data_IF_170274077801
#
_entry.id   IF_170274077801
#
_cell.length_a   1.000
_cell.length_b   1.000
_cell.length_c   1.000
_cell.angle_alpha   90.00
_cell.angle_beta   90.00
_cell.angle_gamma   90.00
#
_symmetry.space_group_name_H-M   'P 1'
#
loop_
_entity.id
_entity.type
_entity.pdbx_description
1 polymer ?
#
# COMPACT_ATOMS: atom_id res chain seq x y z
N UNK A 1 -1.70 -3.89 -18.55
CA UNK A 1 -2.27 -3.32 -17.81
C UNK A 1 -3.74 -4.22 -16.86
N UNK A 2 -3.24 -4.93 -16.67
CA UNK A 2 -4.06 -5.82 -15.99
C UNK A 2 -4.09 -6.03 -14.50
N UNK A 3 -2.58 -5.91 -14.10
CA UNK A 3 -2.57 -6.69 -12.48
C UNK A 3 -2.65 -5.20 -11.88
N UNK A 4 -2.55 -4.02 -12.19
CA UNK A 4 -3.05 -2.82 -11.32
C UNK A 4 -4.82 -2.87 -10.80
N UNK A 5 -5.65 -3.25 -11.99
CA UNK A 5 -6.94 -3.89 -11.36
C UNK A 5 -7.34 -4.80 -11.06
N UNK A 6 -6.59 -5.95 -10.88
CA UNK A 6 -6.38 -6.89 -10.17
C UNK A 6 -6.58 -6.94 -8.78
N UNK A 7 -5.21 -5.58 -8.22
CA UNK A 7 -5.09 -5.33 -7.14
C UNK A 7 -6.33 -4.80 -6.54
N UNK A 8 -6.65 -3.57 -7.30
CA UNK A 8 -7.70 -2.83 -6.82
C UNK A 8 -9.17 -3.76 -6.62
N UNK A 9 -9.35 -4.42 -7.60
CA UNK A 9 -10.17 -5.36 -7.16
C UNK A 9 -10.29 -6.50 -6.24
N UNK A 10 -9.24 -6.93 -5.99
CA UNK A 10 -8.59 -7.73 -4.59
C UNK A 10 -9.04 -6.75 -3.51
N UNK A 11 -8.82 -5.76 -3.45
CA UNK A 11 -8.81 -4.77 -2.40
C UNK A 11 -10.18 -4.65 -2.02
N UNK A 12 -10.77 -4.56 -2.73
CA UNK A 12 -13.03 -4.22 -2.50
C UNK A 12 -13.63 -5.50 -3.00
N UNK A 13 -13.07 -6.72 -3.05
CA UNK A 13 -13.82 -7.81 -3.07
C UNK A 13 -13.49 -8.37 -1.19
N UNK A 14 -12.27 -7.73 -0.48
CA UNK A 14 -12.22 -8.75 0.93
C UNK A 14 -13.40 -7.68 1.85
N UNK A 15 -14.31 -7.31 1.70
CA UNK A 15 -15.33 -6.38 2.14
C UNK A 15 -15.34 -7.14 3.75
N UNK A 16 -15.21 -8.67 3.52
CA UNK A 16 -15.54 -9.68 4.67
C UNK A 16 -14.52 -10.44 5.34
N UNK A 17 -13.49 -9.56 5.27
CA UNK A 17 -11.94 -10.25 5.90
C UNK A 17 -12.01 -8.94 6.85
N UNK A 18 -11.98 -9.42 8.64
CA UNK A 18 -11.64 -9.04 9.40
C UNK A 18 -10.20 -7.70 9.22
N UNK A 19 -10.62 -6.57 9.71
CA UNK A 19 -9.90 -5.41 9.82
C UNK A 19 -8.53 -5.62 9.90
N UNK A 20 -7.80 -5.70 8.44
CA UNK A 20 -6.98 -6.23 8.08
C UNK A 20 -5.85 -4.75 8.88
N UNK A 21 -4.95 -5.16 9.30
CA UNK A 21 -3.43 -4.42 9.71
C UNK A 21 -3.18 -4.12 8.12
N UNK A 22 -2.86 -2.57 8.26
CA UNK A 22 -2.42 -2.04 6.93
C UNK A 22 -1.22 -1.57 7.23
N UNK A 23 -1.03 -0.65 5.81
CA UNK A 23 0.89 -0.02 5.90
C UNK A 23 0.27 0.78 7.08
N UNK A 24 -0.52 1.36 7.04
CA UNK A 24 -0.47 2.90 7.78
C UNK A 24 -0.71 2.30 9.57
N UNK A 25 -1.13 0.86 10.05
CA UNK A 25 -1.14 0.46 11.30
C UNK A 25 0.49 0.29 11.51
N UNK A 26 1.46 -0.38 10.21
CA UNK A 26 2.61 -1.17 10.78
C UNK A 26 3.37 0.76 10.90
N UNK A 27 3.28 1.44 10.44
CA UNK A 27 3.84 3.03 10.63
C UNK A 27 3.33 3.40 11.54
N UNK A 28 2.39 3.48 12.34
CA UNK A 28 1.62 3.88 13.67
C UNK A 28 2.41 3.31 14.98
N UNK A 29 2.67 2.23 14.10
CA UNK A 29 3.14 0.89 15.41
C UNK A 29 5.06 1.69 15.61
N UNK A 30 5.20 1.60 14.45
CA UNK A 30 6.66 2.20 14.34
C UNK A 30 7.12 3.29 14.70
N UNK A 31 6.28 4.52 14.33
CA UNK A 31 5.92 5.33 15.44
C UNK A 31 5.63 5.68 16.62
N UNK A 32 5.09 4.93 16.97
CA UNK A 32 4.95 4.34 18.67
C UNK A 32 6.18 3.85 19.53
N UNK A 33 7.31 3.52 18.62
CA UNK A 33 8.40 2.90 19.25
C UNK A 33 8.22 1.48 19.48
N UNK A 34 7.46 1.31 19.25
CA UNK A 34 7.05 -0.79 19.24
C UNK A 34 8.12 -1.08 18.02
N UNK A 35 8.09 -2.39 18.18
CA UNK A 35 9.61 -3.14 17.37
C UNK A 35 8.97 -3.86 16.24
N UNK A 36 9.12 -3.66 14.73
CA UNK A 36 8.30 -4.06 13.86
C UNK A 36 9.22 -5.62 13.18
N UNK A 37 8.07 -6.65 13.03
CA UNK A 37 9.13 -7.66 12.57
C UNK A 37 10.19 -7.42 11.26
N UNK A 38 10.76 -8.43 10.90
CA UNK A 38 11.50 -8.56 9.48
C UNK A 38 10.36 -8.19 8.20
N UNK A 39 9.16 -8.75 8.20
CA UNK A 39 8.07 -8.92 6.99
C UNK A 39 7.19 -8.08 7.07
N UNK A 40 7.20 -7.10 8.44
CA UNK A 40 6.22 -5.85 8.70
C UNK A 40 7.40 -4.43 8.03
N UNK A 41 8.84 -4.67 8.27
CA UNK A 41 9.96 -3.84 7.73
C UNK A 41 9.75 -3.52 6.65
N UNK A 42 9.91 -4.95 5.47
CA UNK A 42 9.90 -5.43 4.05
C UNK A 42 8.82 -4.90 3.12
N UNK A 43 7.47 -5.12 4.04
CA UNK A 43 6.62 -4.61 3.64
C UNK A 43 6.08 -3.09 3.61
N UNK A 44 7.11 -2.31 4.49
CA UNK A 44 6.93 -0.39 4.20
C UNK A 44 8.22 -0.38 3.29
N UNK A 45 8.96 -1.40 2.83
CA UNK A 45 9.82 -0.77 1.88
C UNK A 45 9.62 -1.15 0.85
N UNK A 46 8.85 -1.70 0.78
CA UNK A 46 7.84 -2.37 -0.62
C UNK A 46 7.06 -1.55 -1.36
N UNK A 47 6.08 -1.11 -0.07
CA UNK A 47 5.07 0.05 -0.80
C UNK A 47 5.94 1.49 -0.41
N UNK A 48 6.70 1.80 0.00
CA UNK A 48 7.67 3.12 -0.43
C UNK A 48 8.45 3.19 -1.56
N UNK A 49 8.43 2.07 -1.97
CA UNK A 49 9.30 2.07 -3.66
C UNK A 49 7.94 2.29 -4.41
N UNK A 50 6.66 1.09 -3.87
CA UNK A 50 5.91 1.34 -5.27
C UNK A 50 5.31 2.50 -5.24
N UNK A 51 5.14 3.46 -4.04
CA UNK A 51 4.48 4.62 -3.84
C UNK A 51 5.76 5.34 -5.02
N UNK A 52 6.56 5.52 -4.49
CA UNK A 52 7.85 6.77 -5.12
C UNK A 52 7.54 6.17 -6.81
N UNK A 53 8.04 4.84 -7.17
CA UNK A 53 7.67 4.60 -8.83
C UNK A 53 6.15 5.03 -9.17
N UNK A 54 5.09 4.79 -8.50
CA UNK A 54 4.21 5.05 -9.22
C UNK A 54 3.90 6.98 -9.34
N UNK A 55 4.04 7.13 -8.60
CA UNK A 55 4.31 8.88 -8.72
C UNK A 55 4.96 9.84 -9.50
N UNK A 56 6.51 9.27 -9.58
CA UNK A 56 7.40 9.66 -10.44
C UNK A 56 7.23 9.18 -12.19
N UNK A 57 6.15 8.25 -12.09
CA UNK A 57 5.35 7.66 -13.60
C UNK A 57 4.25 8.52 -13.68
N UNK A 58 4.17 9.41 -13.07
CA UNK A 58 2.75 10.41 -13.54
C UNK A 58 3.12 11.59 -14.62
N UNK A 59 2.15 11.83 -15.38
CA UNK A 59 2.82 12.86 -17.06
C UNK A 59 2.20 14.39 -15.93
N UNK A 60 1.58 14.76 -15.55
CA UNK A 60 1.48 15.80 -15.19
C UNK A 60 0.59 15.78 -13.52
N UNK A 61 0.31 16.95 -12.71
CA UNK A 61 -0.28 17.37 -11.87
C UNK A 61 -1.85 16.54 -10.99
N UNK A 62 -2.29 16.90 -12.36
CA UNK A 62 -3.92 16.37 -12.34
C UNK A 62 -3.82 14.57 -11.64
N UNK A 63 -3.09 13.83 -12.65
CA UNK A 63 -2.46 12.18 -12.28
C UNK A 63 -1.54 12.23 -11.24
N UNK A 64 -0.73 13.37 -11.02
CA UNK A 64 -0.27 12.95 -9.87
C UNK A 64 -1.23 12.84 -8.72
N UNK A 65 -2.01 14.11 -8.24
CA UNK A 65 -2.75 13.85 -7.58
C UNK A 65 -4.14 13.33 -7.46
N UNK A 66 -4.27 12.57 -8.14
CA UNK A 66 -5.27 11.15 -8.32
C UNK A 66 -4.67 10.01 -7.71
N UNK A 67 -3.36 9.85 -8.31
CA UNK A 67 -2.39 7.98 -8.16
C UNK A 67 -2.10 8.37 -6.45
N UNK A 68 -1.93 9.61 -6.12
CA UNK A 68 -2.05 9.88 -4.35
C UNK A 68 -2.60 9.61 -3.97
N UNK A 69 -3.81 9.97 -3.96
CA UNK A 69 -4.85 9.64 -2.94
C UNK A 69 -5.51 8.49 -3.40
N UNK A 70 -5.17 7.36 -4.56
CA UNK A 70 -5.49 6.20 -4.72
C UNK A 70 -4.50 5.43 -3.91
N UNK A 71 -3.41 5.78 -3.80
CA UNK A 71 -2.14 5.39 -3.12
C UNK A 71 -2.68 5.48 -1.04
N UNK A 72 -3.18 6.79 -1.13
CA UNK A 72 -3.60 6.84 0.22
C UNK A 72 -4.54 5.78 0.45
N UNK A 73 -5.36 5.72 0.07
CA UNK A 73 -6.89 4.34 0.07
C UNK A 73 -6.28 3.40 0.38
N UNK A 74 -4.99 2.82 -0.60
CA UNK A 74 -4.40 1.63 -0.46
C UNK A 74 -3.41 1.05 0.80
N UNK A 75 -3.02 2.46 1.22
CA UNK A 75 -2.18 2.55 2.36
C UNK A 75 -3.15 1.95 3.79
N UNK A 76 -4.19 2.65 3.76
CA UNK A 76 -5.29 2.53 4.67
C UNK A 76 -6.48 1.66 4.66
N UNK A 77 -6.43 0.52 3.99
CA UNK A 77 -7.39 -0.14 3.84
C UNK A 77 -6.91 -1.48 3.02
N UNK A 78 -5.61 -1.62 2.57
CA UNK A 78 -4.70 -2.75 2.20
C UNK A 78 -4.41 -3.35 3.27
N UNK A 79 -4.41 -4.93 3.07
CA UNK A 79 -3.84 -5.88 4.41
C UNK A 79 -2.15 -6.04 3.79
N UNK A 80 -1.23 -5.56 4.63
CA UNK A 80 -0.12 -5.27 4.85
C UNK A 80 0.96 -6.49 4.06
N UNK A 81 0.20 -7.75 4.18
CA UNK A 81 0.61 -8.63 3.66
C UNK A 81 0.91 -8.78 1.83
N UNK A 82 0.46 -8.05 1.24
CA UNK A 82 -0.09 -7.96 0.00
C UNK A 82 1.78 -6.85 -0.59
N UNK A 83 2.05 -6.55 0.46
CA UNK A 83 3.17 -5.32 -0.30
C UNK A 83 4.83 -6.58 -0.02
N UNK A 84 4.32 -8.14 0.62
CA UNK A 84 5.32 -8.65 0.57
C UNK A 84 6.02 -9.60 -0.36
N UNK A 85 4.72 -9.59 -1.41
CA UNK A 85 5.28 -9.97 -2.96
C UNK A 85 5.96 -9.00 -3.90
N UNK A 86 7.51 -9.50 -4.40
CA UNK A 86 7.86 -8.48 -5.20
C UNK A 86 7.33 -7.71 -6.24
N UNK A 87 6.29 -7.94 -6.98
CA UNK A 87 5.83 -6.97 -7.56
C UNK A 87 4.47 -6.50 -7.72
N UNK A 88 5.03 -5.45 -7.39
CA UNK A 88 4.16 -3.85 -7.65
C UNK A 88 4.02 -2.74 -8.43
#
# INVERSE_FOLDING_TARGET
>A
MDQKRDLLSRLFSTANKSLTNSINDIRDKEFSGEKLSSEEKFALSNFDKYRIKVLNSQPNDEAFHEAYRKIQVIANLGDWHDFLNEEL
#
